data_IF_474815247226
#
_entry.id   IF_474815247226
#
_cell.length_a   1.000
_cell.length_b   1.000
_cell.length_c   1.000
_cell.angle_alpha   90.00
_cell.angle_beta   90.00
_cell.angle_gamma   90.00
#
_symmetry.space_group_name_H-M   'P 1'
#
loop_
_entity.id
_entity.type
_entity.pdbx_description
1 polymer ?
#
# COMPACT_ATOMS: atom_id res chain seq x y z
N UNK A 1 16.85 -2.79 -19.09
CA UNK A 1 16.51 -1.82 -17.84
C UNK A 1 15.68 -2.66 -17.29
N UNK A 2 15.76 -3.50 -15.99
CA UNK A 2 15.16 -3.67 -15.01
C UNK A 2 14.29 -2.98 -14.14
N UNK A 3 13.22 -2.94 -14.48
CA UNK A 3 12.32 -1.79 -13.97
C UNK A 3 12.09 -2.58 -12.41
N UNK A 4 12.62 -1.93 -11.50
CA UNK A 4 12.47 -1.63 -10.03
C UNK A 4 10.92 -1.25 -9.80
N UNK A 5 9.95 -2.14 -9.55
CA UNK A 5 8.78 -1.31 -9.54
C UNK A 5 8.40 -1.31 -8.13
N UNK A 6 7.36 -0.28 -7.85
CA UNK A 6 6.86 -0.69 -6.28
C UNK A 6 5.18 -0.91 -6.46
N UNK A 7 4.54 -1.89 -5.38
CA UNK A 7 2.83 -2.16 -5.60
C UNK A 7 2.94 -1.72 -4.16
N UNK A 8 1.68 -0.93 -3.93
CA UNK A 8 1.26 -0.03 -2.98
C UNK A 8 -0.73 -0.80 -2.31
N UNK A 9 -0.31 -1.51 -1.47
CA UNK A 9 -1.40 -2.29 -0.92
C UNK A 9 -2.18 -1.79 0.25
N UNK A 10 -3.53 -1.72 0.14
CA UNK A 10 -4.16 -2.23 1.23
C UNK A 10 -4.66 -2.88 1.61
N UNK A 11 -4.10 -3.62 3.00
CA UNK A 11 -4.03 -4.74 3.64
C UNK A 11 -5.29 -5.02 4.85
N UNK A 12 -6.07 -5.75 5.12
CA UNK A 12 -6.81 -5.90 6.57
C UNK A 12 -5.83 -5.41 7.83
N UNK A 13 -6.52 -4.93 8.89
CA UNK A 13 -5.61 -4.15 9.83
C UNK A 13 -5.48 -5.55 10.78
N UNK A 14 -5.49 -6.56 11.05
CA UNK A 14 -5.76 -7.69 11.68
C UNK A 14 -4.25 -8.46 11.52
N UNK A 15 -4.02 -9.74 11.84
CA UNK A 15 -2.83 -10.21 12.05
C UNK A 15 -2.63 -10.67 10.91
N UNK A 16 -3.47 -11.31 9.74
CA UNK A 16 -2.85 -11.72 8.80
C UNK A 16 -2.67 -11.28 7.46
N UNK A 17 -2.96 -9.90 7.50
CA UNK A 17 -2.78 -8.21 6.67
C UNK A 17 -3.59 -9.03 4.94
N UNK A 18 -4.45 -9.33 5.10
CA UNK A 18 -4.97 -9.67 3.84
C UNK A 18 -5.40 -8.63 2.74
N UNK A 19 -4.72 -8.79 1.42
CA UNK A 19 -4.82 -7.68 0.20
C UNK A 19 -6.20 -7.62 -0.38
N UNK A 20 -6.55 -6.22 0.09
CA UNK A 20 -8.27 -5.63 -0.07
C UNK A 20 -7.86 -5.23 -1.50
N UNK A 21 -6.69 -4.53 -1.40
CA UNK A 21 -6.77 -3.58 -3.01
C UNK A 21 -5.04 -3.16 -3.40
N UNK A 22 -4.36 -3.94 -4.59
CA UNK A 22 -3.28 -3.64 -5.20
C UNK A 22 -2.80 -2.81 -6.10
N UNK A 23 -2.24 -1.51 -6.15
CA UNK A 23 -2.14 -1.04 -7.01
C UNK A 23 -1.00 -0.37 -7.49
N UNK A 24 -0.35 0.66 -8.43
CA UNK A 24 1.12 0.99 -8.38
C UNK A 24 1.15 1.97 -7.85
N UNK A 25 0.62 2.78 -7.50
CA UNK A 25 1.06 4.34 -6.80
C UNK A 25 0.02 4.36 -5.58
N UNK A 26 0.59 5.70 -4.76
CA UNK A 26 0.03 5.54 -3.59
C UNK A 26 -1.38 6.92 -3.99
N UNK A 27 -0.97 7.28 -4.83
CA UNK A 27 -2.19 8.28 -5.75
C UNK A 27 -3.60 7.43 -5.88
N UNK A 28 -2.89 6.05 -6.80
CA UNK A 28 -4.58 5.67 -7.20
C UNK A 28 -5.08 5.03 -5.51
N UNK A 29 -3.97 4.62 -4.83
CA UNK A 29 -4.69 3.89 -3.48
C UNK A 29 -5.05 4.71 -2.58
N UNK A 30 -4.84 6.43 -2.65
CA UNK A 30 -5.04 7.28 -2.23
C UNK A 30 -7.05 7.49 -2.71
N UNK A 31 -7.01 7.27 -4.30
CA UNK A 31 -8.37 7.75 -4.89
C UNK A 31 -9.47 6.50 -4.52
N UNK A 32 -8.72 5.23 -4.60
CA UNK A 32 -9.70 4.32 -3.96
C UNK A 32 -10.93 4.86 -2.64
N UNK A 33 -9.69 4.94 -1.64
CA UNK A 33 -10.09 5.27 -0.35
C UNK A 33 -10.80 6.41 -0.39
N UNK A 34 -10.60 7.42 -1.11
CA UNK A 34 -11.44 9.00 -0.20
C UNK A 34 -10.15 9.55 -0.19
N UNK A 35 -8.99 9.19 0.12
CA UNK A 35 -7.72 10.09 0.66
C UNK A 35 -6.95 10.84 0.09
N UNK A 36 -5.91 11.73 1.03
CA UNK A 36 -4.56 12.49 0.21
C UNK A 36 -3.69 11.55 -0.12
N UNK A 37 -2.99 11.64 -1.13
CA UNK A 37 -1.57 10.69 -1.09
C UNK A 37 -0.63 11.08 -0.40
N UNK A 38 -0.80 12.11 0.44
CA UNK A 38 0.06 12.41 1.10
C UNK A 38 -0.03 11.36 2.92
N UNK A 39 -1.55 11.36 3.01
CA UNK A 39 -2.11 10.51 4.45
C UNK A 39 -1.40 8.93 3.69
N UNK A 40 -1.65 9.07 3.19
CA UNK A 40 -1.34 7.06 2.50
C UNK A 40 0.25 7.10 2.82
N UNK A 41 1.34 8.11 2.23
CA UNK A 41 2.81 8.26 2.23
C UNK A 41 2.83 8.65 3.96
N UNK A 42 2.68 8.91 4.53
CA UNK A 42 2.44 9.04 5.92
C UNK A 42 2.08 8.08 7.01
N UNK A 43 0.74 7.49 6.64
CA UNK A 43 0.55 6.08 7.21
C UNK A 43 1.31 5.00 7.02
N UNK A 44 2.12 4.68 5.82
CA UNK A 44 3.44 3.52 5.24
C UNK A 44 4.44 4.24 6.04
N UNK A 45 4.99 5.28 6.53
CA UNK A 45 6.15 5.84 6.34
C UNK A 45 6.12 5.78 8.07
N UNK A 46 4.75 6.04 8.94
CA UNK A 46 4.64 6.11 10.31
C UNK A 46 4.11 4.84 10.95
N UNK A 47 4.05 3.34 9.50
CA UNK A 47 3.71 2.14 10.11
C UNK A 47 2.48 2.04 11.18
N UNK A 48 1.52 2.94 10.76
CA UNK A 48 0.24 2.90 11.27
C UNK A 48 -0.06 1.53 11.06
N UNK A 49 -1.04 1.30 12.34
CA UNK A 49 -1.80 -0.22 12.37
C UNK A 49 -3.05 -0.12 11.14
N UNK A 50 -3.39 0.92 10.82
CA UNK A 50 -4.20 1.12 9.79
C UNK A 50 -5.84 0.78 10.57
N UNK A 51 -6.25 0.54 11.72
CA UNK A 51 -6.91 0.14 12.60
C UNK A 51 -8.30 1.22 12.52
N UNK A 52 -7.81 2.71 12.94
CA UNK A 52 -8.62 3.43 12.55
C UNK A 52 -9.37 4.12 11.05
N UNK A 53 -8.45 3.36 9.80
CA UNK A 53 -8.79 3.83 8.18
C UNK A 53 -9.64 2.23 7.82
N UNK A 54 -9.67 1.69 8.67
CA UNK A 54 -10.33 -0.25 8.42
C UNK A 54 -8.89 -1.06 7.32
N UNK A 55 -8.00 -0.39 7.25
CA UNK A 55 -7.20 -0.79 5.99
C UNK A 55 -5.45 -0.25 6.89
N UNK A 56 -4.81 -1.06 6.19
CA UNK A 56 -3.23 -1.09 6.57
C UNK A 56 -2.72 -0.50 5.61
N UNK A 57 -1.64 0.22 5.45
CA UNK A 57 -0.77 0.78 4.10
C UNK A 57 0.30 -0.14 3.84
N UNK A 58 0.66 -0.59 2.78
CA UNK A 58 1.91 -1.72 2.56
C UNK A 58 2.49 -1.32 0.91
N UNK A 59 3.94 -1.44 1.10
CA UNK A 59 4.13 -0.61 -0.10
C UNK A 59 5.28 -2.07 -0.13
N UNK A 60 5.32 -2.59 -1.29
CA UNK A 60 6.39 -4.35 -1.84
C UNK A 60 7.26 -3.66 -2.52
N UNK A 61 8.16 -3.90 -3.08
CA UNK A 61 9.31 -4.02 -4.31
C UNK A 61 9.84 -4.74 -4.41
N UNK A 62 8.79 -4.37 -5.77
CA UNK A 62 9.07 -5.12 -7.01
C UNK A 62 10.16 -5.67 -8.00
N UNK A 63 11.23 -6.61 -7.86
CA UNK A 63 12.18 -6.79 -8.72
C UNK A 63 11.70 -8.09 -9.57
N UNK A 64 11.83 -8.13 -10.80
CA UNK A 64 11.46 -8.66 -11.61
C UNK A 64 12.81 -9.41 -12.04
N UNK A 65 13.32 -10.26 -10.93
CA UNK A 65 13.94 -11.69 -11.06
C UNK A 65 12.92 -12.94 -11.56
N UNK A 66 12.81 -12.94 -13.00
CA UNK A 66 12.14 -13.37 -13.85
C UNK A 66 11.92 -14.91 -13.44
N UNK A 67 10.93 -15.73 -12.42
CA UNK A 67 10.21 -16.93 -13.18
C UNK A 67 10.24 -17.37 -14.31
#
# INVERSE_FOLDING_TARGET
MIGSGALWLAVTPDELELPIVVVDTAAELARRFGKKPNDISSAWYKKLSGKNWGFKVVKVEVNNNGL
#
